data_IF_754579161572
#
_entry.id   IF_754579161572
#
_cell.length_a   1.000
_cell.length_b   1.000
_cell.length_c   1.000
_cell.angle_alpha   90.00
_cell.angle_beta   90.00
_cell.angle_gamma   90.00
#
_symmetry.space_group_name_H-M   'P 1'
#
loop_
_entity.id
_entity.type
_entity.pdbx_description
1 polymer ?
#
# COMPACT_ATOMS: atom_id res chain seq x y z
N UNK A 1 -2.09 5.33 -2.40
CA UNK A 1 -0.94 4.69 -2.36
C UNK A 1 -0.92 4.35 -1.41
N UNK A 2 -0.09 3.09 -0.81
CA UNK A 2 0.12 2.82 0.21
C UNK A 2 1.78 3.14 0.53
N UNK A 3 2.01 3.37 1.91
CA UNK A 3 3.55 3.18 2.09
C UNK A 3 4.60 1.84 1.88
N UNK A 4 5.46 1.87 1.95
CA UNK A 4 6.31 0.55 1.43
C UNK A 4 7.08 0.08 2.21
N UNK A 5 6.87 -1.16 3.14
CA UNK A 5 7.83 -1.16 4.12
C UNK A 5 8.34 -2.84 4.29
N UNK A 6 9.80 -3.16 4.63
CA UNK A 6 10.09 -4.24 4.80
C UNK A 6 8.46 -5.30 5.65
N UNK A 7 9.18 -6.45 5.29
CA UNK A 7 7.88 -7.46 5.47
C UNK A 7 7.87 -7.83 7.16
N UNK A 8 9.18 -8.15 7.89
CA UNK A 8 9.37 -8.28 9.00
C UNK A 8 9.36 -7.04 10.03
N UNK A 9 8.99 -5.90 9.87
CA UNK A 9 8.86 -4.85 10.58
C UNK A 9 7.30 -5.18 11.64
N UNK A 10 7.78 -4.80 13.13
CA UNK A 10 6.47 -5.04 13.79
C UNK A 10 5.66 -3.54 13.41
N UNK A 11 5.83 -2.82 12.94
CA UNK A 11 5.06 -1.70 12.47
C UNK A 11 3.96 -2.17 11.65
N UNK A 12 4.28 -3.03 11.10
CA UNK A 12 3.39 -3.70 9.96
C UNK A 12 1.58 -3.94 10.12
N UNK A 13 1.93 -4.64 11.31
CA UNK A 13 0.41 -5.12 11.96
C UNK A 13 0.01 -4.46 13.26
N UNK A 14 0.48 -3.06 13.56
CA UNK A 14 0.15 -1.62 14.48
C UNK A 14 0.00 -0.73 13.20
N UNK A 15 -0.06 -0.70 12.23
CA UNK A 15 -0.32 0.28 10.99
C UNK A 15 -1.90 -0.02 10.36
N UNK A 16 -1.60 -1.61 10.59
CA UNK A 16 -3.39 -2.19 9.80
C UNK A 16 -4.14 -1.94 10.76
N UNK A 17 -3.92 -2.18 12.49
CA UNK A 17 -4.74 -2.06 13.43
C UNK A 17 -5.20 -0.50 13.30
N UNK A 18 -4.19 0.44 12.91
CA UNK A 18 -4.63 1.49 12.66
C UNK A 18 -5.74 1.96 11.18
N UNK A 19 -6.07 1.18 10.14
CA UNK A 19 -6.44 1.10 9.34
C UNK A 19 -5.67 2.12 8.14
N UNK A 20 -4.56 1.84 8.12
CA UNK A 20 -3.16 2.81 7.45
C UNK A 20 -2.66 1.60 6.39
N UNK A 21 -2.96 2.06 5.55
CA UNK A 21 -2.88 1.15 3.63
C UNK A 21 -1.18 0.83 3.96
N UNK A 22 -0.92 -0.15 4.12
CA UNK A 22 0.27 -1.08 4.23
C UNK A 22 1.08 -1.95 3.19
N UNK A 23 1.67 -1.54 2.10
CA UNK A 23 2.26 -2.86 1.40
C UNK A 23 3.93 -3.01 1.86
N UNK A 24 3.75 -4.57 1.96
CA UNK A 24 5.44 -4.74 2.07
C UNK A 24 6.08 -4.96 0.89
N UNK A 25 7.64 -5.07 1.09
CA UNK A 25 8.07 -5.18 -0.26
C UNK A 25 7.96 -6.58 -1.30
N UNK A 26 7.85 -7.63 -0.60
CA UNK A 26 7.21 -8.59 -1.27
C UNK A 26 6.08 -8.54 -2.52
N UNK A 27 5.33 -7.99 -1.70
CA UNK A 27 4.06 -7.07 -2.57
C UNK A 27 4.40 -6.01 -3.34
N UNK A 28 4.79 -5.11 -3.31
CA UNK A 28 5.61 -4.18 -4.24
C UNK A 28 6.02 -4.56 -5.27
N UNK A 29 6.25 -5.33 -6.02
CA UNK A 29 7.07 -5.77 -7.09
C UNK A 29 5.63 -6.08 -7.99
N UNK A 30 5.65 -5.50 -8.85
CA UNK A 30 4.78 -5.24 -10.24
C UNK A 30 3.54 -3.99 -9.82
N UNK A 31 3.28 -3.68 -8.86
CA UNK A 31 2.28 -2.35 -8.98
C UNK A 31 2.16 -1.57 -9.90
N UNK A 32 1.87 -1.71 -10.55
CA UNK A 32 1.20 -0.53 -11.70
C UNK A 32 0.43 0.69 -11.15
N UNK A 33 0.67 2.29 -11.07
CA UNK A 33 -0.05 2.86 -10.99
C UNK A 33 -0.98 3.69 -12.06
N UNK A 34 -2.68 3.17 -12.51
CA UNK A 34 -3.08 3.95 -13.74
C UNK A 34 -3.30 5.08 -13.31
N UNK A 35 -3.51 5.99 -14.32
CA UNK A 35 -4.40 7.34 -14.25
C UNK A 35 -5.91 7.08 -13.69
N UNK A 36 -5.86 8.00 -12.39
CA UNK A 36 -7.75 7.78 -12.63
C UNK A 36 -8.31 8.69 -13.36
N UNK A 37 -9.18 7.44 -14.01
CA UNK A 37 -10.36 8.48 -14.57
C UNK A 37 -11.54 8.65 -14.50
N UNK A 38 -11.06 10.15 -14.87
CA UNK A 38 -11.97 11.22 -14.07
C UNK A 38 -13.17 11.09 -15.16
N UNK A 39 -13.89 10.15 -14.50
CA UNK A 39 -15.80 10.07 -15.33
C UNK A 39 -16.43 11.21 -14.47
N UNK A 40 -16.44 12.64 -15.05
CA UNK A 40 -17.44 13.57 -14.99
C UNK A 40 -18.73 13.21 -16.23
N UNK A 41 -19.70 13.35 -15.63
CA UNK A 41 -20.89 13.00 -16.03
C UNK A 41 -21.49 14.57 -17.88
#
# INVERSE_FOLDING_TARGET
MPIRVLDELPAVNFLREENVFVMTTSRATGQEIRPAESHYP
#
